data_IF_668361755482
#
_entry.id   IF_668361755482
#
_cell.length_a   1.000
_cell.length_b   1.000
_cell.length_c   1.000
_cell.angle_alpha   90.00
_cell.angle_beta   90.00
_cell.angle_gamma   90.00
#
_symmetry.space_group_name_H-M   'P 1'
#
loop_
_entity.id
_entity.type
_entity.pdbx_description
1 polymer ?
#
# COMPACT_ATOMS: atom_id res chain seq x y z
N UNK A 1 18.61 1.52 10.82
CA UNK A 1 17.56 1.96 11.18
C UNK A 1 17.26 4.29 10.97
N UNK A 2 18.34 4.40 11.65
CA UNK A 2 18.75 6.10 11.56
C UNK A 2 18.35 6.61 9.77
N UNK A 3 19.26 5.25 9.05
CA UNK A 3 19.55 5.57 7.88
C UNK A 3 18.04 5.69 6.44
N UNK A 4 17.56 4.55 7.29
CA UNK A 4 16.25 4.21 6.39
C UNK A 4 15.48 5.42 6.68
N UNK A 5 15.06 5.81 8.28
CA UNK A 5 14.47 7.10 8.63
C UNK A 5 14.61 8.31 7.86
N UNK A 6 15.78 8.51 7.56
CA UNK A 6 16.66 9.93 7.32
C UNK A 6 15.89 9.88 5.97
N UNK A 7 16.18 8.47 4.92
CA UNK A 7 15.90 8.34 3.51
C UNK A 7 14.02 8.69 3.60
N UNK A 8 13.45 8.01 4.40
CA UNK A 8 11.93 7.91 4.32
C UNK A 8 11.75 9.81 4.14
N UNK A 9 12.20 10.24 5.11
CA UNK A 9 12.00 11.81 5.12
C UNK A 9 12.50 12.64 4.61
N UNK A 10 13.66 12.49 3.98
CA UNK A 10 14.10 13.19 2.38
C UNK A 10 13.46 12.77 1.17
N UNK A 11 12.61 11.83 1.15
CA UNK A 11 11.54 11.65 0.11
C UNK A 11 10.32 12.11 0.06
N UNK A 12 9.89 12.07 1.34
CA UNK A 12 8.34 12.94 1.38
C UNK A 12 8.35 14.57 1.89
N UNK A 13 9.80 15.22 1.74
CA UNK A 13 9.80 16.19 1.01
C UNK A 13 9.75 16.66 -0.14
N UNK A 14 10.39 15.96 -0.73
CA UNK A 14 9.86 15.94 -2.12
C UNK A 14 8.54 15.95 -2.84
N UNK A 15 8.46 16.56 -4.00
CA UNK A 15 7.09 15.96 -4.90
C UNK A 15 7.04 14.75 -4.93
N UNK A 16 5.68 14.62 -4.88
CA UNK A 16 4.52 15.11 -4.95
C UNK A 16 4.02 15.35 -3.54
N UNK A 17 4.77 15.17 -2.42
CA UNK A 17 4.32 14.69 -1.42
C UNK A 17 4.15 15.86 -0.21
N UNK A 18 5.17 17.02 -0.61
CA UNK A 18 5.52 18.58 -0.11
C UNK A 18 5.39 18.37 1.57
N UNK A 19 5.94 16.91 1.92
CA UNK A 19 5.41 17.29 4.00
C UNK A 19 7.29 18.04 3.99
N UNK A 20 7.31 19.37 3.72
CA UNK A 20 8.26 20.20 4.61
C UNK A 20 8.45 19.97 6.16
N UNK A 21 7.24 20.27 6.34
CA UNK A 21 7.28 19.96 8.00
C UNK A 21 7.88 18.57 9.28
N UNK A 22 8.03 17.61 8.06
CA UNK A 22 8.94 16.37 8.86
C UNK A 22 10.33 16.27 8.64
N UNK A 23 10.33 16.15 10.44
CA UNK A 23 11.98 15.73 10.51
C UNK A 23 11.85 14.43 10.79
N UNK A 24 12.84 13.96 11.46
CA UNK A 24 13.75 12.59 11.79
C UNK A 24 13.05 12.71 13.68
N UNK A 25 13.07 13.54 14.03
CA UNK A 25 12.42 13.60 15.07
C UNK A 25 10.49 13.90 15.17
N UNK A 26 10.34 14.19 14.43
CA UNK A 26 8.92 14.59 14.43
C UNK A 26 8.26 12.99 13.55
N UNK A 27 9.27 12.82 12.83
CA UNK A 27 8.02 11.53 11.96
C UNK A 27 8.42 10.60 13.15
N UNK A 28 9.87 10.18 13.30
CA UNK A 28 9.88 9.16 14.57
C UNK A 28 8.53 9.09 15.81
N UNK A 29 8.20 10.61 16.19
CA UNK A 29 7.54 10.34 17.21
C UNK A 29 5.73 10.53 16.26
N UNK A 30 5.84 10.20 15.58
CA UNK A 30 4.57 9.74 14.97
C UNK A 30 3.62 8.63 15.28
N UNK A 31 2.53 8.88 16.02
CA UNK A 31 1.46 8.06 16.51
C UNK A 31 1.24 6.71 15.39
N UNK A 32 0.89 5.48 15.86
CA UNK A 32 0.96 4.35 14.56
C UNK A 32 -0.42 4.82 13.26
N UNK A 33 -1.52 5.67 13.92
CA UNK A 33 -2.68 5.50 12.77
C UNK A 33 -1.84 6.89 12.17
N UNK A 34 -1.10 7.95 12.49
CA UNK A 34 -0.76 8.98 11.90
C UNK A 34 0.45 8.64 10.79
N UNK A 35 1.21 7.33 11.53
CA UNK A 35 1.83 6.63 10.15
C UNK A 35 1.26 6.32 9.39
N UNK A 36 0.15 5.11 9.12
CA UNK A 36 -0.84 4.08 8.76
C UNK A 36 -1.32 5.56 7.80
N UNK A 37 -1.57 6.84 7.95
CA UNK A 37 -2.29 7.57 7.30
C UNK A 37 -1.09 7.93 6.29
N UNK A 38 0.02 8.60 6.48
CA UNK A 38 1.04 8.73 5.56
C UNK A 38 1.25 7.30 4.61
N UNK A 39 1.24 6.20 5.40
CA UNK A 39 1.29 4.99 3.96
C UNK A 39 0.11 5.37 3.28
N UNK A 40 -0.92 5.19 3.39
CA UNK A 40 -2.75 5.47 2.60
C UNK A 40 -1.84 6.75 2.02
N UNK A 41 -1.49 7.59 2.34
CA UNK A 41 -1.56 9.06 1.56
C UNK A 41 -0.36 8.80 0.24
N UNK A 42 0.97 7.80 0.83
CA UNK A 42 1.88 6.85 -0.45
C UNK A 42 1.14 6.13 -1.27
N UNK A 43 0.25 5.28 -0.56
CA UNK A 43 -0.73 4.22 -1.56
C UNK A 43 -1.34 5.33 -3.08
N UNK A 44 -2.05 6.56 -2.46
CA UNK A 44 -2.80 7.15 -3.04
C UNK A 44 -1.85 8.02 -4.39
N UNK A 45 -0.47 8.43 -4.25
CA UNK A 45 0.80 8.68 -5.21
C UNK A 45 0.76 7.77 -5.71
N UNK A 46 0.94 6.61 -5.58
CA UNK A 46 1.54 5.12 -6.18
C UNK A 46 0.30 4.99 -7.17
N UNK A 47 -0.60 4.69 -6.68
CA UNK A 47 -2.20 4.22 -7.50
C UNK A 47 -3.12 5.87 -7.79
N UNK A 48 -2.89 6.59 -8.40
CA UNK A 48 -3.90 7.60 -8.45
C UNK A 48 -5.04 7.77 -9.26
N UNK A 49 -4.84 6.40 -9.40
CA UNK A 49 -6.91 5.75 -10.14
C UNK A 49 -7.64 5.40 -9.03
N UNK A 50 -7.12 4.94 -7.87
CA UNK A 50 -7.90 3.77 -7.15
C UNK A 50 -8.15 4.72 -5.97
N UNK A 51 -10.19 4.83 -5.83
CA UNK A 51 -10.19 6.31 -5.01
C UNK A 51 -9.74 5.38 -3.56
N UNK A 52 -9.87 4.40 -3.08
CA UNK A 52 -9.90 4.03 -1.78
C UNK A 52 -8.90 4.53 -1.01
N UNK A 53 -7.98 4.72 -1.71
CA UNK A 53 -6.71 5.81 -0.92
C UNK A 53 -6.77 6.94 -0.70
N UNK A 54 -7.67 7.57 -1.23
CA UNK A 54 -7.96 9.02 -0.46
C UNK A 54 -9.02 9.15 0.47
N UNK A 55 -8.63 8.31 1.15
CA UNK A 55 -9.99 8.30 2.34
C UNK A 55 -8.95 8.54 3.31
N UNK A 56 -9.26 9.26 5.26
CA UNK A 56 -9.07 9.26 5.93
C UNK A 56 -8.71 7.95 7.28
N UNK A 57 -8.04 7.07 7.23
CA UNK A 57 -8.17 6.07 7.74
C UNK A 57 -8.83 5.99 9.26
N UNK A 58 -9.13 7.11 9.88
CA UNK A 58 -10.41 7.60 11.02
C UNK A 58 -11.83 6.82 10.94
N UNK A 59 -11.80 6.97 9.26
CA UNK A 59 -13.50 6.85 8.90
C UNK A 59 -13.33 5.41 8.30
N UNK A 60 -12.32 4.15 8.15
CA UNK A 60 -12.00 3.49 7.90
C UNK A 60 -11.70 1.93 9.42
N UNK A 61 -12.45 1.17 9.17
CA UNK A 61 -12.26 0.08 10.39
C UNK A 61 -10.74 -0.36 10.01
N UNK A 62 -9.93 -0.62 11.07
CA UNK A 62 -8.66 -0.67 11.21
C UNK A 62 -8.47 -2.16 10.26
N UNK A 63 -9.06 -3.06 10.13
CA UNK A 63 -9.36 -4.06 9.98
C UNK A 63 -9.51 -4.51 8.06
N UNK A 64 -10.24 -3.23 7.86
CA UNK A 64 -10.37 -2.56 6.46
C UNK A 64 -9.14 -2.04 5.97
N UNK A 65 -8.40 -1.15 6.69
CA UNK A 65 -7.61 0.01 5.97
C UNK A 65 -6.31 -1.52 5.69
N UNK A 66 -6.16 -1.77 6.82
CA UNK A 66 -4.48 -3.52 6.61
C UNK A 66 -5.29 -4.15 5.58
N UNK A 67 -6.38 -4.57 5.25
CA UNK A 67 -6.82 -5.63 4.50
C UNK A 67 -6.31 -4.89 3.03
N UNK A 68 -7.14 -3.35 2.70
CA UNK A 68 -6.76 -3.08 1.67
C UNK A 68 -5.12 -2.59 1.39
N UNK A 69 -4.63 -2.00 2.67
CA UNK A 69 -3.10 -1.76 2.29
C UNK A 69 -2.20 -3.57 1.83
N UNK A 70 -2.73 -4.53 2.34
CA UNK A 70 -2.44 -6.19 2.26
C UNK A 70 -2.39 -6.03 0.39
N UNK A 71 -3.51 -5.91 0.31
CA UNK A 71 -3.96 -6.34 -1.40
C UNK A 71 -3.41 -5.07 -2.06
N UNK A 72 -3.11 -4.06 -1.93
CA UNK A 72 -2.19 -3.24 -2.27
C UNK A 72 -0.34 -3.50 -2.71
N UNK A 73 -0.34 -3.80 -1.40
CA UNK A 73 1.02 -4.53 -1.45
C UNK A 73 1.30 -5.61 -2.40
N UNK A 74 0.03 -6.26 -1.96
CA UNK A 74 0.73 -8.17 -3.07
C UNK A 74 0.33 -7.68 -4.72
N UNK A 75 -0.30 -7.05 -5.11
CA UNK A 75 -0.59 -6.04 -6.40
C UNK A 75 0.90 -5.41 -6.84
N UNK A 76 1.07 -4.90 -6.50
CA UNK A 76 2.81 -4.12 -6.02
C UNK A 76 3.82 -5.32 -6.28
N UNK A 77 3.80 -6.34 -5.93
CA UNK A 77 4.84 -7.40 -5.57
C UNK A 77 5.17 -7.48 -4.50
N UNK A 78 5.14 -6.74 -3.07
CA UNK A 78 5.90 -6.57 -1.67
C UNK A 78 6.46 -7.69 -1.57
N UNK A 79 7.33 -8.06 -1.15
CA UNK A 79 7.69 -9.24 0.09
C UNK A 79 8.23 -8.96 1.21
N UNK A 80 8.26 -9.10 2.17
CA UNK A 80 8.18 -8.65 3.13
C UNK A 80 9.30 -9.31 3.40
N UNK A 81 10.80 -8.75 4.27
CA UNK A 81 12.05 -9.07 4.51
C UNK A 81 12.24 -10.08 5.72
N UNK A 82 11.26 -9.67 6.45
CA UNK A 82 10.87 -10.51 7.65
C UNK A 82 10.53 -12.12 7.06
N UNK A 83 10.33 -12.92 7.99
CA UNK A 83 10.34 -14.26 7.79
C UNK A 83 8.58 -14.55 8.94
N UNK A 84 8.13 -13.49 8.82
CA UNK A 84 6.93 -13.12 9.42
C UNK A 84 6.14 -14.08 9.17
N UNK A 85 4.98 -15.11 9.79
CA UNK A 85 4.17 -15.30 9.56
C UNK A 85 2.97 -13.88 9.12
N UNK A 86 2.07 -14.75 8.06
CA UNK A 86 1.23 -13.60 7.12
C UNK A 86 -0.10 -12.92 8.41
N UNK A 87 0.17 -14.06 9.36
CA UNK A 87 -1.07 -13.23 10.69
C UNK A 87 -0.75 -12.15 11.12
N UNK A 88 0.74 -12.94 11.74
CA UNK A 88 1.67 -11.86 12.43
C UNK A 88 1.90 -10.46 11.87
N UNK A 89 2.44 -10.51 10.25
CA UNK A 89 2.58 -9.28 9.63
C UNK A 89 1.14 -8.67 9.20
N UNK A 90 0.00 -9.21 9.34
CA UNK A 90 -1.37 -8.68 8.92
C UNK A 90 -1.20 -7.99 10.20
N UNK A 91 -1.15 -8.39 11.57
CA UNK A 91 -1.81 -7.74 13.05
C UNK A 91 -0.69 -6.59 13.11
N UNK A 92 0.39 -6.48 12.87
CA UNK A 92 1.19 -5.66 13.09
C UNK A 92 1.13 -4.57 12.19
N UNK A 93 0.71 -5.03 11.14
CA UNK A 93 0.11 -3.33 10.08
C UNK A 93 -1.27 -3.30 10.21
N UNK A 94 -2.28 -4.11 10.88
CA UNK A 94 -3.42 -3.28 11.46
C UNK A 94 -3.17 -2.63 12.76
N UNK A 95 -2.18 -2.75 13.63
CA UNK A 95 -1.54 -2.25 14.69
C UNK A 95 -0.64 -0.92 14.52
N UNK A 96 -0.33 -0.37 13.14
CA UNK A 96 0.77 0.54 12.81
C UNK A 96 2.30 0.14 13.06
N UNK A 97 2.64 -0.78 13.53
CA UNK A 97 3.62 -1.17 14.04
C UNK A 97 4.83 -0.47 13.18
N UNK A 98 5.50 0.61 13.88
CA UNK A 98 6.72 0.89 13.03
C UNK A 98 8.17 0.02 12.33
N UNK A 99 8.24 -1.29 12.85
CA UNK A 99 8.80 -2.55 11.91
C UNK A 99 8.74 -2.75 11.08
N UNK A 100 7.54 -2.83 10.66
CA UNK A 100 6.84 -3.26 9.43
C UNK A 100 6.51 -2.11 8.74
N UNK A 101 5.52 -0.83 8.68
CA UNK A 101 5.30 0.56 8.36
C UNK A 101 6.99 0.92 7.73
N UNK A 102 7.58 1.21 8.34
CA UNK A 102 9.17 1.82 7.91
C UNK A 102 9.88 1.17 6.49
N UNK A 103 9.66 -0.10 6.74
CA UNK A 103 10.45 -0.92 5.37
C UNK A 103 9.38 -0.83 4.01
N UNK A 104 8.14 -0.60 4.54
CA UNK A 104 7.23 -0.59 3.19
C UNK A 104 7.58 0.91 2.80
N UNK A 105 7.46 1.73 3.90
CA UNK A 105 7.57 3.26 3.16
C UNK A 105 8.75 3.32 2.57
N UNK A 106 9.81 2.77 2.92
CA UNK A 106 10.75 3.06 2.13
C UNK A 106 10.73 2.21 0.84
N UNK A 107 10.42 0.60 0.54
CA UNK A 107 10.29 0.16 -0.51
C UNK A 107 9.68 0.83 -1.62
N UNK A 108 8.44 1.45 -1.17
CA UNK A 108 7.38 2.40 -1.69
C UNK A 108 8.35 3.38 -2.36
N UNK A 109 9.00 4.08 -1.35
CA UNK A 109 9.70 5.53 -1.70
C UNK A 109 10.80 5.50 -2.86
N UNK A 110 12.15 4.29 -2.98
CA UNK A 110 12.79 3.95 -3.73
C UNK A 110 12.79 3.52 -4.94
N UNK A 111 11.33 3.26 -4.94
CA UNK A 111 11.32 2.80 -6.89
C UNK A 111 9.76 3.49 -6.71
N UNK A 112 9.35 4.57 -6.67
CA UNK A 112 8.17 5.42 -7.02
C UNK A 112 7.94 4.88 -8.21
N UNK A 113 8.22 5.21 -9.67
CA UNK A 113 7.62 5.50 -11.34
C UNK A 113 7.95 3.54 -11.46
N UNK A 114 8.33 2.92 -11.17
CA UNK A 114 8.18 1.33 -11.25
C UNK A 114 6.69 0.87 -10.44
N UNK A 115 7.01 1.65 -9.25
CA UNK A 115 5.69 1.15 -8.49
C UNK A 115 4.34 1.33 -8.96
N UNK A 116 4.40 2.75 -9.84
CA UNK A 116 3.40 3.17 -10.42
C UNK A 116 3.01 2.20 -11.71
N UNK A 117 3.99 2.46 -12.57
CA UNK A 117 4.00 1.33 -13.79
C UNK A 117 2.70 0.01 -13.26
N UNK A 118 3.34 -0.36 -12.16
CA UNK A 118 2.80 -2.02 -11.97
C UNK A 118 1.47 -1.97 -11.03
N UNK A 119 1.30 -0.70 -10.56
CA UNK A 119 -0.21 -0.44 -10.36
C UNK A 119 -1.14 -0.18 -11.21
N UNK A 120 -0.76 0.61 -12.47
CA UNK A 120 -1.42 0.92 -13.19
C UNK A 120 -1.67 -0.38 -14.42
N UNK A 121 -0.17 -1.18 -14.45
CA UNK A 121 -0.71 -2.29 -15.22
C UNK A 121 -1.47 -3.47 -14.36
N UNK A 122 -1.31 -3.76 -12.88
CA UNK A 122 -1.86 -4.17 -12.06
C UNK A 122 -3.83 -4.13 -12.27
N UNK A 123 -3.95 -3.00 -12.41
CA UNK A 123 -5.68 -2.55 -12.93
C UNK A 123 -5.97 -3.27 -14.19
N UNK A 124 -5.31 -3.67 -15.24
CA UNK A 124 -5.82 -4.14 -16.29
C UNK A 124 -5.26 -5.44 -16.69
N UNK A 125 -4.32 -6.14 -15.70
CA UNK A 125 -3.85 -7.36 -15.82
C UNK A 125 -4.19 -8.54 -14.78
N UNK A 126 -4.61 -8.01 -13.47
CA UNK A 126 -5.57 -8.39 -12.66
C UNK A 126 -6.66 -9.01 -13.40
N UNK A 127 -6.84 -10.44 -13.42
CA UNK A 127 -8.03 -10.84 -13.58
C UNK A 127 -9.74 -10.74 -12.99
N UNK A 128 -10.51 -10.09 -13.66
CA UNK A 128 -11.45 -10.18 -13.54
C UNK A 128 -12.21 -11.29 -13.14
N UNK A 129 -11.89 -11.77 -11.51
CA UNK A 129 -12.11 -13.22 -10.98
C UNK A 129 -14.08 -12.76 -11.50
N UNK A 130 -14.57 -14.04 -11.92
CA UNK A 130 -15.36 -14.18 -12.54
C UNK A 130 -16.34 -15.23 -11.94
N UNK A 131 -17.32 -14.76 -10.84
CA UNK A 131 -17.52 -15.67 -10.07
C UNK A 131 -18.19 -17.01 -11.08
N UNK A 132 -18.19 -18.12 -10.07
CA UNK A 132 -18.50 -19.13 -10.85
C UNK A 132 -19.99 -19.29 -11.14
N UNK A 133 -20.94 -18.80 -10.69
CA UNK A 133 -22.24 -18.70 -10.89
C UNK A 133 -22.31 -18.05 -12.50
N UNK A 134 -21.47 -16.97 -12.76
CA UNK A 134 -21.52 -16.67 -14.32
C UNK A 134 -21.01 -17.31 -15.41
N UNK A 135 -19.91 -18.21 -15.14
CA UNK A 135 -18.85 -19.28 -15.73
C UNK A 135 -20.13 -20.91 -16.12
N UNK A 136 -21.27 -20.57 -15.79
CA UNK A 136 -22.21 -21.48 -15.89
C UNK A 136 -23.12 -21.17 -17.21
N UNK A 137 -23.07 -19.72 -17.68
CA UNK A 137 -23.61 -19.48 -18.86
C UNK A 137 -22.72 -19.64 -20.10
N UNK A 138 -23.20 -20.27 -20.87
CA UNK A 138 -21.98 -20.85 -22.11
C UNK A 138 -22.14 -19.31 -23.23
N UNK A 139 -22.59 -18.10 -23.03
CA UNK A 139 -22.15 -17.34 -23.41
C UNK A 139 -20.87 -16.31 -23.27
N UNK A 140 -21.13 -16.22 -21.42
CA UNK A 140 -19.97 -15.35 -20.67
C UNK A 140 -18.82 -16.50 -21.11
N UNK A 141 -18.71 -17.45 -20.75
CA UNK A 141 -17.96 -18.62 -20.48
C UNK A 141 -16.60 -18.51 -22.31
N UNK A 142 -17.68 -18.32 -23.66
CA UNK A 142 -17.01 -18.02 -24.70
C UNK A 142 -15.96 -16.61 -24.58
N UNK A 143 -17.03 -15.79 -23.92
CA UNK A 143 -16.02 -14.32 -24.63
C UNK A 143 -14.90 -13.96 -23.09
N UNK A 144 -14.62 -15.25 -22.28
CA UNK A 144 -13.52 -15.28 -21.34
C UNK A 144 -12.20 -15.77 -21.97
N UNK A 145 -12.51 -16.45 -23.10
CA UNK A 145 -11.46 -17.32 -23.55
C UNK A 145 -10.53 -16.38 -24.75
N UNK A 146 -11.30 -15.10 -24.71
CA UNK A 146 -10.63 -14.51 -26.41
C UNK A 146 -9.78 -13.39 -25.51
#
# INVERSE_FOLDING_TARGET
MVEQLKFIVEQLKRPPFNRKDYNILTFDNLTNNQLLQVLTDVFAVVDPYDPSHKIDIRDEEPDKTATRHMNTLKMLGYRPKLETDVNTFRQNLVSGDKSVVFPILQWLLEKIPEHKERAYLGRYLSRIDVPSEFLSDPEIAEQHER
#
